data_IF_434913594923
#
_entry.id   IF_434913594923
#
_cell.length_a   1.000
_cell.length_b   1.000
_cell.length_c   1.000
_cell.angle_alpha   90.00
_cell.angle_beta   90.00
_cell.angle_gamma   90.00
#
_symmetry.space_group_name_H-M   'P 1'
#
loop_
_entity.id
_entity.type
_entity.pdbx_description
1 polymer ?
#
# COMPACT_ATOMS: atom_id res chain seq x y z
N UNK A 1 5.10 -15.52 -4.22
CA UNK A 1 5.51 -14.43 -4.35
C UNK A 1 6.55 -14.04 -3.68
N UNK A 2 7.27 -14.76 -2.59
CA UNK A 2 8.54 -14.65 -2.20
C UNK A 2 10.13 -14.69 -3.11
N UNK A 3 9.99 -15.71 -4.55
CA UNK A 3 11.01 -15.35 -4.95
C UNK A 3 11.61 -14.34 -5.82
N UNK A 4 10.00 -13.22 -5.96
CA UNK A 4 9.81 -12.54 -6.86
C UNK A 4 10.61 -11.26 -5.68
N UNK A 5 10.36 -11.12 -4.63
CA UNK A 5 10.37 -10.41 -3.38
C UNK A 5 12.15 -10.47 -3.40
N UNK A 6 12.85 -11.44 -3.66
CA UNK A 6 13.86 -11.04 -3.35
C UNK A 6 15.16 -11.37 -4.95
N UNK A 7 14.44 -11.52 -6.18
CA UNK A 7 15.06 -11.28 -7.53
C UNK A 7 15.31 -9.82 -7.56
N UNK A 8 14.00 -9.34 -7.18
CA UNK A 8 13.50 -8.02 -7.67
C UNK A 8 14.33 -6.74 -7.19
N UNK A 9 14.28 -6.99 -5.85
CA UNK A 9 15.50 -5.86 -5.00
C UNK A 9 17.06 -6.47 -5.62
N UNK A 10 17.42 -7.35 -6.13
CA UNK A 10 18.93 -7.54 -6.23
C UNK A 10 18.84 -6.82 -8.04
N UNK A 11 18.13 -6.85 -8.92
CA UNK A 11 18.11 -6.06 -10.44
C UNK A 11 17.81 -4.92 -9.92
N UNK A 12 17.03 -4.49 -8.91
CA UNK A 12 16.78 -2.69 -8.83
C UNK A 12 17.44 -1.98 -7.73
N UNK A 13 18.54 -3.34 -6.64
CA UNK A 13 19.68 -2.63 -6.50
C UNK A 13 20.59 -1.85 -7.03
N UNK A 14 21.37 -2.57 -8.67
CA UNK A 14 22.12 -2.37 -9.57
C UNK A 14 21.80 -1.10 -10.06
N UNK A 15 20.32 -0.78 -10.09
CA UNK A 15 19.98 0.76 -10.62
C UNK A 15 19.45 1.22 -10.10
N UNK A 16 19.44 1.36 -8.40
CA UNK A 16 19.57 2.43 -7.23
C UNK A 16 20.50 2.35 -6.50
N UNK A 17 21.35 1.90 -6.69
CA UNK A 17 23.06 2.12 -6.46
C UNK A 17 23.46 3.50 -6.55
N UNK A 18 22.85 4.25 -7.52
CA UNK A 18 23.10 5.64 -7.79
C UNK A 18 22.83 6.76 -6.67
N UNK A 19 23.78 8.18 -7.12
CA UNK A 19 24.05 9.18 -6.22
C UNK A 19 22.65 9.46 -5.60
N UNK A 20 21.41 9.48 -5.61
CA UNK A 20 20.58 10.20 -5.54
C UNK A 20 19.12 8.82 -5.58
N UNK A 21 19.32 8.73 -4.42
CA UNK A 21 18.04 7.04 -4.15
C UNK A 21 16.91 7.89 -4.00
N UNK A 22 16.54 8.53 -3.68
CA UNK A 22 15.22 9.35 -3.33
C UNK A 22 14.35 9.98 -5.05
N UNK A 23 15.46 10.04 -5.80
CA UNK A 23 14.83 10.05 -7.03
C UNK A 23 13.99 9.22 -7.72
N UNK A 24 14.97 7.98 -7.24
CA UNK A 24 13.74 6.52 -8.29
C UNK A 24 12.28 6.71 -7.04
N UNK A 25 12.36 7.16 -5.78
CA UNK A 25 11.05 6.95 -5.47
C UNK A 25 10.23 8.12 -5.77
N UNK A 26 10.38 9.36 -5.88
CA UNK A 26 10.03 10.25 -7.08
C UNK A 26 8.55 9.96 -8.02
N UNK A 27 9.88 9.12 -9.11
CA UNK A 27 9.74 8.34 -10.38
C UNK A 27 9.03 7.57 -10.00
N UNK A 28 8.99 6.61 -8.54
CA UNK A 28 8.36 5.28 -8.70
C UNK A 28 6.67 5.76 -8.12
N UNK A 29 6.40 7.26 -7.81
CA UNK A 29 5.33 8.09 -6.64
C UNK A 29 4.31 7.92 -7.90
N UNK A 30 4.53 8.24 -8.99
CA UNK A 30 3.28 8.33 -10.36
C UNK A 30 3.09 7.03 -10.40
N UNK A 31 3.87 5.83 -10.82
CA UNK A 31 3.41 4.35 -11.37
C UNK A 31 2.42 3.57 -10.09
N UNK A 32 2.76 4.00 -8.74
CA UNK A 32 2.01 3.08 -7.89
C UNK A 32 0.59 4.28 -7.80
N UNK A 33 0.53 5.32 -8.18
CA UNK A 33 -0.69 6.26 -8.16
C UNK A 33 -1.44 5.35 -9.18
N UNK A 34 -1.13 5.26 -10.35
CA UNK A 34 -1.63 4.60 -11.62
C UNK A 34 -1.78 3.33 -11.80
N UNK A 35 -1.26 2.48 -10.67
CA UNK A 35 -1.36 1.47 -10.59
C UNK A 35 -2.59 0.95 -9.62
N UNK A 36 -2.81 1.45 -8.52
CA UNK A 36 -4.31 1.88 -7.75
C UNK A 36 -5.23 2.44 -8.50
N UNK A 37 -5.39 3.04 -9.25
CA UNK A 37 -6.36 3.66 -10.19
C UNK A 37 -6.54 2.55 -11.32
N UNK A 38 -5.52 1.68 -11.67
CA UNK A 38 -5.45 0.23 -12.18
C UNK A 38 -6.51 -0.74 -11.03
N UNK A 39 -6.23 -1.06 -10.03
CA UNK A 39 -6.77 -1.63 -9.42
C UNK A 39 -8.74 -1.13 -8.87
N UNK A 40 -8.35 -0.07 -8.93
CA UNK A 40 -10.32 0.66 -8.55
C UNK A 40 -11.19 0.14 -10.19
N UNK A 41 -10.20 -0.21 -11.58
CA UNK A 41 -10.91 -0.17 -12.71
C UNK A 41 -11.08 -2.03 -12.72
N UNK A 42 -10.18 -2.65 -12.28
CA UNK A 42 -10.16 -4.22 -11.91
C UNK A 42 -11.67 -4.65 -11.18
N UNK A 43 -11.63 -3.61 -9.77
CA UNK A 43 -12.70 -4.11 -8.66
C UNK A 43 -13.91 -3.78 -9.85
N UNK A 44 -13.92 -2.56 -9.86
CA UNK A 44 -15.22 -2.55 -11.11
C UNK A 44 -15.85 -3.63 -12.19
N UNK A 45 -15.07 -3.90 -12.68
CA UNK A 45 -15.03 -5.05 -13.60
C UNK A 45 -15.39 -6.13 -13.28
N UNK A 46 -14.61 -6.69 -11.76
CA UNK A 46 -15.00 -8.27 -11.64
C UNK A 46 -16.31 -8.56 -11.26
N UNK A 47 -17.27 -7.70 -11.22
CA UNK A 47 -18.40 -8.11 -11.34
C UNK A 47 -19.26 -8.66 -12.24
N UNK A 48 -18.40 -7.88 -13.30
CA UNK A 48 -19.54 -8.23 -15.12
C UNK A 48 -18.29 -9.46 -15.60
N UNK A 49 -17.32 -9.92 -15.12
CA UNK A 49 -16.78 -11.59 -15.23
C UNK A 49 -17.12 -12.26 -14.30
N UNK A 50 -17.92 -12.20 -13.45
CA UNK A 50 -18.64 -13.14 -12.62
C UNK A 50 -19.45 -13.81 -13.28
N UNK A 51 -19.12 -15.60 -13.52
CA UNK A 51 -20.12 -16.20 -13.84
C UNK A 51 -20.84 -16.90 -13.36
N UNK A 52 -21.86 -17.85 -13.07
CA UNK A 52 -22.51 -18.91 -11.95
C UNK A 52 -21.78 -19.85 -11.40
N UNK A 53 -20.14 -20.15 -12.04
CA UNK A 53 -19.74 -21.45 -11.76
C UNK A 53 -18.00 -20.79 -11.47
N UNK A 54 -17.82 -19.86 -11.53
CA UNK A 54 -16.25 -19.17 -10.62
C UNK A 54 -16.21 -18.12 -11.80
N UNK A 55 -14.85 -17.58 -11.69
CA UNK A 55 -13.78 -16.60 -12.37
C UNK A 55 -13.39 -17.58 -13.22
N UNK A 56 -12.77 -16.68 -14.78
CA UNK A 56 -12.18 -17.43 -15.44
C UNK A 56 -10.87 -17.03 -15.48
N UNK A 57 -9.59 -18.01 -15.73
CA UNK A 57 -8.11 -18.37 -15.71
C UNK A 57 -7.78 -16.75 -16.03
N UNK A 58 -8.03 -16.23 -17.02
CA UNK A 58 -7.64 -14.98 -17.85
C UNK A 58 -7.74 -14.05 -16.65
N UNK A 59 -8.66 -13.70 -15.86
CA UNK A 59 -9.09 -12.90 -14.75
C UNK A 59 -8.10 -13.11 -13.71
N UNK A 60 -7.23 -14.22 -13.06
CA UNK A 60 -6.55 -14.21 -12.28
C UNK A 60 -5.23 -14.27 -12.74
N UNK A 61 -5.08 -14.63 -14.24
CA UNK A 61 -3.32 -14.00 -14.81
C UNK A 61 -3.28 -12.40 -14.70
N UNK A 62 -4.69 -11.86 -15.33
CA UNK A 62 -3.89 -10.31 -15.05
C UNK A 62 -4.11 -10.11 -13.38
N UNK A 63 -4.59 -10.24 -12.76
CA UNK A 63 -4.65 -9.59 -11.31
C UNK A 63 -3.43 -9.98 -10.74
N UNK A 64 -2.69 -10.81 -11.05
CA UNK A 64 -1.49 -11.44 -10.86
C UNK A 64 -0.35 -10.79 -11.23
N UNK A 65 -0.78 -10.55 -12.61
CA UNK A 65 0.55 -9.46 -13.46
C UNK A 65 0.63 -7.94 -12.73
N UNK A 66 -0.56 -7.71 -12.55
CA UNK A 66 -1.26 -6.12 -11.75
C UNK A 66 -0.67 -6.16 -10.36
N UNK A 67 -0.50 -7.86 -9.54
CA UNK A 67 0.03 -7.51 -8.51
C UNK A 67 1.65 -7.34 -8.60
N UNK A 68 2.00 -8.30 -9.48
CA UNK A 68 3.37 -8.11 -9.83
C UNK A 68 4.41 -6.67 -9.86
N UNK A 69 3.37 -6.16 -10.81
CA UNK A 69 3.85 -4.60 -11.06
C UNK A 69 3.80 -3.99 -9.67
N UNK A 70 2.28 -4.15 -9.46
CA UNK A 70 2.01 -3.33 -7.97
C UNK A 70 3.57 -3.02 -6.83
N UNK A 71 3.70 -4.50 -6.51
CA UNK A 71 4.98 -5.04 -5.71
C UNK A 71 6.17 -4.60 -6.13
N UNK A 72 6.53 -4.43 -7.45
CA UNK A 72 7.90 -4.03 -8.29
C UNK A 72 7.79 -2.89 -7.42
N UNK A 73 6.89 -1.58 -7.76
CA UNK A 73 6.84 -0.10 -6.99
C UNK A 73 6.77 -0.17 -5.99
N UNK A 74 6.55 -1.05 -4.79
CA UNK A 74 6.43 -1.06 -3.71
C UNK A 74 7.73 -1.10 -3.24
N UNK A 75 8.29 -2.30 -4.01
CA UNK A 75 10.07 -2.57 -3.49
C UNK A 75 10.82 -1.89 -3.87
N UNK A 76 10.81 -1.13 -4.64
CA UNK A 76 11.42 0.31 -5.49
C UNK A 76 11.58 1.31 -4.30
N UNK A 77 10.71 1.82 -3.60
CA UNK A 77 10.25 2.83 -3.07
C UNK A 77 10.96 2.29 -1.51
N UNK A 78 10.59 1.20 -0.89
CA UNK A 78 10.79 1.23 0.55
C UNK A 78 12.63 0.50 0.19
N UNK A 79 13.42 0.13 -0.90
CA UNK A 79 14.72 -0.09 -1.02
C UNK A 79 15.33 1.61 -0.92
N UNK A 80 14.58 2.32 -1.56
CA UNK A 80 15.01 3.73 -1.52
C UNK A 80 15.13 4.87 -0.32
N UNK A 81 14.02 3.91 0.37
CA UNK A 81 14.22 5.21 1.53
C UNK A 81 15.51 4.22 2.79
N UNK A 82 15.18 2.98 2.63
CA UNK A 82 16.40 2.27 3.21
C UNK A 82 17.82 2.74 3.14
N UNK A 83 18.00 3.39 1.15
CA UNK A 83 19.14 3.81 0.83
C UNK A 83 19.48 4.89 1.63
N UNK A 84 18.38 6.14 1.34
CA UNK A 84 18.67 7.16 1.93
C UNK A 84 19.19 7.33 3.34
N UNK A 85 18.29 6.35 4.09
CA UNK A 85 18.25 6.12 6.31
C UNK A 85 19.74 5.70 5.62
N UNK A 86 20.74 5.30 5.50
CA UNK A 86 21.70 4.99 5.01
C UNK A 86 22.87 5.91 4.82
N UNK A 87 22.40 6.63 3.78
CA UNK A 87 23.60 7.73 3.11
C UNK A 87 23.22 8.83 4.43
N UNK A 88 21.74 9.54 4.90
CA UNK A 88 21.97 10.38 6.03
C UNK A 88 22.51 9.81 7.61
N UNK A 89 22.99 8.87 7.78
CA UNK A 89 23.09 8.16 8.38
C UNK A 89 24.02 8.28 8.87
N UNK A 90 25.19 9.43 9.69
CA UNK A 90 26.74 9.57 10.01
C UNK A 90 27.56 8.59 10.42
N UNK A 91 28.95 8.55 9.33
CA UNK A 91 29.24 7.36 9.62
C UNK A 91 29.92 6.78 10.66
N UNK A 92 30.26 7.81 11.71
CA UNK A 92 30.66 8.18 13.32
C UNK A 92 29.70 7.26 14.41
N UNK A 93 28.55 7.39 14.19
CA UNK A 93 27.28 7.03 14.61
C UNK A 93 25.88 6.40 13.77
N UNK A 94 26.46 5.96 12.84
CA UNK A 94 25.50 5.70 11.88
C UNK A 94 24.20 4.57 12.27
N UNK A 95 24.96 3.33 12.73
CA UNK A 95 24.17 2.61 13.76
C UNK A 95 22.92 3.18 14.72
N UNK A 96 23.28 3.84 14.78
CA UNK A 96 22.47 4.14 16.21
C UNK A 96 21.56 5.33 15.22
N UNK A 97 21.38 6.72 14.19
CA UNK A 97 20.67 6.94 13.53
C UNK A 97 19.95 6.16 12.68
N UNK A 98 20.83 5.08 11.81
CA UNK A 98 19.48 3.86 10.76
C UNK A 98 18.69 3.52 11.72
N UNK A 99 18.91 2.78 13.47
CA UNK A 99 18.18 2.63 13.89
C UNK A 99 16.90 3.17 14.32
N UNK A 100 17.01 4.54 14.30
CA UNK A 100 16.19 5.44 14.57
C UNK A 100 15.52 5.89 13.77
N UNK A 101 15.88 6.11 12.40
CA UNK A 101 15.38 6.24 11.12
C UNK A 101 14.41 5.04 10.91
N UNK A 102 14.51 3.71 10.67
CA UNK A 102 14.10 2.31 11.06
C UNK A 102 12.60 2.54 11.98
N UNK A 103 12.97 2.74 12.99
CA UNK A 103 11.58 3.16 13.67
C UNK A 103 11.02 4.12 13.52
N UNK A 104 11.01 5.24 13.22
CA UNK A 104 10.53 6.11 12.90
C UNK A 104 9.85 5.95 10.77
N UNK A 105 10.28 5.22 10.70
CA UNK A 105 9.64 4.45 8.96
C UNK A 105 8.57 3.56 9.21
N UNK A 106 9.23 2.78 10.18
CA UNK A 106 8.02 1.73 10.49
C UNK A 106 7.10 2.20 11.20
N UNK A 107 6.98 3.51 12.33
CA UNK A 107 6.26 4.12 12.84
C UNK A 107 5.19 4.83 11.73
N UNK A 108 5.97 5.14 10.76
CA UNK A 108 5.24 5.95 9.53
C UNK A 108 4.88 5.44 8.75
N UNK A 109 5.01 4.27 8.53
CA UNK A 109 4.13 3.24 7.71
C UNK A 109 2.90 2.52 8.10
N UNK A 110 2.74 2.62 9.42
CA UNK A 110 1.65 1.44 10.21
C UNK A 110 0.79 2.80 10.73
N UNK A 111 1.27 4.11 11.42
CA UNK A 111 0.04 5.19 11.89
C UNK A 111 -1.38 5.67 10.95
N UNK A 112 -0.89 5.44 9.45
CA UNK A 112 -2.29 5.85 8.40
C UNK A 112 -3.31 4.92 8.90
N UNK A 113 -2.82 3.88 8.49
CA UNK A 113 -4.18 2.69 9.15
C UNK A 113 -4.82 3.20 10.17
N UNK A 114 -4.58 3.00 11.24
CA UNK A 114 -4.64 3.63 12.59
C UNK A 114 -5.60 5.39 12.74
N UNK A 115 -5.18 5.51 12.12
CA UNK A 115 -5.90 7.02 12.15
C UNK A 115 -7.23 7.53 11.00
N UNK A 116 -6.82 6.28 9.52
CA UNK A 116 -7.98 5.94 8.61
C UNK A 116 -8.71 5.25 9.54
N UNK A 117 -8.63 4.48 10.13
CA UNK A 117 -10.06 3.98 10.97
C UNK A 117 -10.06 4.55 11.71
N UNK A 118 -9.88 5.44 12.99
CA UNK A 118 -10.06 6.28 13.82
C UNK A 118 -11.01 7.41 13.09
N UNK A 119 -10.94 7.74 11.77
CA UNK A 119 -11.73 8.62 11.03
C UNK A 119 -12.91 8.36 10.35
N UNK A 120 -13.11 6.81 10.32
CA UNK A 120 -14.16 6.36 9.95
C UNK A 120 -15.88 6.59 10.50
N UNK A 121 -16.05 6.45 11.78
CA UNK A 121 -17.17 6.87 12.71
C UNK A 121 -17.69 8.04 12.60
N UNK A 122 -16.42 9.39 12.42
CA UNK A 122 -16.98 10.89 12.12
C UNK A 122 -17.28 10.92 10.96
N UNK A 123 -16.75 10.30 9.55
CA UNK A 123 -16.62 10.79 8.32
C UNK A 123 -17.68 9.55 7.53
N UNK A 124 -18.39 8.68 8.34
CA UNK A 124 -19.34 7.79 7.57
C UNK A 124 -20.39 8.50 7.96
N UNK A 125 -21.37 8.30 6.90
CA UNK A 125 -23.05 8.66 7.00
C UNK A 125 -23.85 7.37 6.95
N UNK A 126 -24.38 7.05 8.22
CA UNK A 126 -25.43 6.23 8.28
C UNK A 126 -26.65 6.40 7.86
N UNK A 127 -27.44 5.61 6.98
CA UNK A 127 -28.43 5.58 6.30
C UNK A 127 -29.29 3.96 7.19
N UNK A 128 -30.52 4.39 8.19
CA UNK A 128 -30.77 3.25 8.74
C UNK A 128 -32.11 3.08 7.52
N UNK A 129 -32.46 1.96 6.89
CA UNK A 129 -33.10 1.80 6.02
C UNK A 129 -34.11 1.01 6.65
N UNK A 130 -35.66 1.47 7.30
CA UNK A 130 -36.47 1.22 7.86
C UNK A 130 -37.03 1.57 8.91
N UNK A 131 -36.75 2.59 9.35
CA UNK A 131 -36.99 3.15 10.45
C UNK A 131 -37.27 4.98 10.06
N UNK A 132 -38.27 4.84 9.62
CA UNK A 132 -38.72 6.41 9.17
C UNK A 132 -39.10 7.71 10.19
N UNK A 133 -38.22 7.87 11.44
CA UNK A 133 -38.23 8.43 12.36
C UNK A 133 -37.19 8.33 13.44
N UNK A 134 -35.63 7.66 13.23
CA UNK A 134 -35.08 7.83 14.64
C UNK A 134 -33.73 8.15 13.67
N UNK A 135 -32.92 8.76 14.65
CA UNK A 135 -31.54 8.99 14.43
C UNK A 135 -30.52 8.21 14.58
N UNK A 136 -29.70 7.18 13.70
CA UNK A 136 -29.36 6.48 14.07
C UNK A 136 -28.12 7.11 14.58
N UNK A 137 -28.31 7.29 15.96
CA UNK A 137 -27.11 8.48 16.79
C UNK A 137 -26.64 7.90 18.36
N UNK A 138 -27.82 6.30 18.51
CA UNK A 138 -27.37 5.50 20.07
C UNK A 138 -26.40 4.68 20.03
N UNK A 139 -25.14 4.74 21.12
CA UNK A 139 -23.92 4.20 21.42
C UNK A 139 -24.55 2.70 21.50
N UNK A 140 -26.17 2.23 21.66
CA UNK A 140 -26.80 1.31 22.35
C UNK A 140 -27.54 0.60 21.30
N UNK A 141 -26.91 -0.17 20.46
CA UNK A 141 -27.08 -0.81 19.05
C UNK A 141 -26.29 -2.46 19.77
N UNK A 142 -26.59 -3.11 20.40
CA UNK A 142 -25.57 -4.65 20.91
C UNK A 142 -25.59 -5.11 19.36
N UNK A 143 -24.12 -5.14 19.01
CA UNK A 143 -23.80 -6.51 17.93
C UNK A 143 -24.73 -7.43 18.02
N UNK A 144 -25.22 -7.94 17.40
CA UNK A 144 -25.95 -9.35 17.38
C UNK A 144 -25.18 -10.27 16.18
#
# INVERSE_FOLDING_TARGET
MVPLQIILPLIISKYTAGPQPLNIFYKAMPYRLLLGLEYALLVWWTPKVEHQGGFPIYYYIIVLLSYALHQVTLYSMYVSIMAFNAKVSDPLIGGTYMTLLNTVSNLGGNWPSTVALWLVDPLTVKECVGASNQNCQTPDAVEV
#
